data_IF_420562393473
#
_entry.id   IF_420562393473
#
_cell.length_a   1.000
_cell.length_b   1.000
_cell.length_c   1.000
_cell.angle_alpha   90.00
_cell.angle_beta   90.00
_cell.angle_gamma   90.00
#
_symmetry.space_group_name_H-M   'P 1'
#
loop_
_entity.id
_entity.type
_entity.pdbx_description
1 polymer ?
#
# COMPACT_ATOMS: atom_id res chain seq x y z
N UNK A 1 -51.23 -16.41 22.48
CA UNK A 1 -50.48 -16.31 22.82
C UNK A 1 -48.99 -17.51 21.95
N UNK A 2 -49.51 -18.82 22.29
CA UNK A 2 -48.67 -19.37 21.33
C UNK A 2 -48.45 -19.08 20.03
N UNK A 3 -49.40 -18.90 19.29
CA UNK A 3 -49.25 -18.44 17.94
C UNK A 3 -48.52 -16.98 17.68
N UNK A 4 -48.34 -16.76 18.71
CA UNK A 4 -47.27 -15.28 18.22
C UNK A 4 -45.73 -15.88 18.69
N UNK A 5 -45.98 -16.73 19.68
CA UNK A 5 -44.42 -17.44 20.04
C UNK A 5 -43.70 -17.82 18.68
N UNK A 6 -44.62 -18.85 18.17
CA UNK A 6 -44.43 -19.69 16.87
C UNK A 6 -43.90 -18.90 15.71
N UNK A 7 -44.14 -17.83 15.57
CA UNK A 7 -44.44 -16.83 14.84
C UNK A 7 -43.01 -15.62 14.05
N UNK A 8 -42.79 -15.66 15.83
CA UNK A 8 -41.33 -14.82 16.24
C UNK A 8 -40.75 -16.03 16.19
N UNK A 9 -40.81 -17.41 16.98
CA UNK A 9 -39.15 -18.12 16.83
C UNK A 9 -38.99 -18.35 15.52
N UNK A 10 -40.25 -19.12 14.43
CA UNK A 10 -39.46 -18.87 13.07
C UNK A 10 -38.94 -17.79 12.23
N UNK A 11 -39.31 -16.97 12.64
CA UNK A 11 -38.91 -15.16 11.88
C UNK A 11 -37.71 -15.48 12.34
N UNK A 12 -37.35 -15.32 13.68
CA UNK A 12 -36.15 -15.22 14.23
C UNK A 12 -35.31 -16.19 13.84
N UNK A 13 -34.66 -17.59 13.64
CA UNK A 13 -34.99 -18.63 13.27
C UNK A 13 -34.18 -18.48 11.66
N UNK A 14 -35.59 -17.40 11.07
CA UNK A 14 -35.09 -17.45 9.30
C UNK A 14 -33.96 -16.41 9.84
N UNK A 15 -33.91 -15.25 10.18
CA UNK A 15 -33.23 -14.18 9.89
C UNK A 15 -31.60 -14.44 10.51
N UNK A 16 -31.51 -15.32 11.68
CA UNK A 16 -30.34 -15.76 12.29
C UNK A 16 -30.11 -16.44 10.87
N UNK A 17 -30.30 -17.43 10.48
CA UNK A 17 -30.20 -18.39 9.04
C UNK A 17 -29.25 -17.47 7.90
N UNK A 18 -30.43 -16.38 7.35
CA UNK A 18 -29.84 -15.90 6.75
C UNK A 18 -28.73 -14.72 6.54
N UNK A 19 -28.59 -13.94 7.98
CA UNK A 19 -27.75 -13.28 8.22
C UNK A 19 -26.44 -13.87 8.45
N UNK A 20 -27.07 -14.38 10.02
CA UNK A 20 -25.60 -14.89 10.55
C UNK A 20 -25.04 -16.24 9.71
N UNK A 21 -25.48 -17.16 8.75
CA UNK A 21 -24.81 -18.29 8.37
C UNK A 21 -25.08 -17.94 7.01
N UNK A 22 -25.47 -17.55 6.30
CA UNK A 22 -25.75 -17.66 4.82
C UNK A 22 -25.31 -16.85 3.88
N UNK A 23 -25.02 -15.24 5.12
CA UNK A 23 -24.22 -14.22 4.97
C UNK A 23 -25.11 -13.14 3.46
N UNK A 24 -26.90 -13.58 3.32
CA UNK A 24 -27.80 -13.01 2.74
C UNK A 24 -27.83 -11.58 3.45
N UNK A 25 -27.33 -10.06 3.78
CA UNK A 25 -27.13 -9.65 4.45
C UNK A 25 -28.77 -8.41 3.90
N UNK A 26 -29.25 -8.09 5.14
CA UNK A 26 -30.42 -7.01 5.01
C UNK A 26 -31.60 -7.77 5.10
N UNK A 27 -31.64 -9.25 5.59
CA UNK A 27 -33.14 -9.73 6.37
C UNK A 27 -33.37 -9.40 7.61
N UNK A 28 -34.57 -9.55 7.60
CA UNK A 28 -35.60 -8.45 8.97
C UNK A 28 -36.48 -9.41 9.31
N UNK A 29 -36.75 -9.38 10.72
CA UNK A 29 -37.97 -9.96 11.19
C UNK A 29 -39.25 -9.19 10.92
N UNK A 30 -40.42 -9.92 10.82
CA UNK A 30 -41.83 -9.44 10.31
C UNK A 30 -42.39 -10.58 10.82
N UNK A 31 -43.19 -9.92 12.12
CA UNK A 31 -44.13 -10.27 13.07
C UNK A 31 -45.31 -10.23 12.95
N UNK A 32 -46.21 -10.41 12.29
CA UNK A 32 -47.69 -9.59 12.77
C UNK A 32 -48.34 -9.78 13.61
N UNK A 33 -49.16 -8.68 14.14
CA UNK A 33 -49.63 -8.36 15.24
C UNK A 33 -49.22 -8.83 17.00
N UNK A 34 -47.77 -8.54 16.80
CA UNK A 34 -46.98 -8.41 18.20
C UNK A 34 -46.71 -7.26 18.85
N UNK A 35 -46.95 -6.96 19.69
CA UNK A 35 -47.21 -5.63 20.71
C UNK A 35 -46.07 -6.06 22.18
N UNK A 36 -45.69 -5.15 22.72
CA UNK A 36 -45.21 -5.17 24.37
C UNK A 36 -43.75 -5.87 23.87
N UNK A 37 -43.44 -6.70 24.93
CA UNK A 37 -42.23 -7.44 24.99
C UNK A 37 -41.62 -7.80 23.27
N UNK A 38 -42.82 -8.55 22.73
CA UNK A 38 -42.39 -9.17 21.42
C UNK A 38 -42.20 -8.04 20.19
N UNK A 39 -42.52 -7.04 20.57
CA UNK A 39 -42.05 -6.34 19.55
C UNK A 39 -40.56 -5.53 19.65
N UNK A 40 -40.59 -5.09 21.52
CA UNK A 40 -39.49 -5.33 21.59
C UNK A 40 -38.23 -5.88 21.34
N UNK A 41 -38.67 -7.37 21.16
CA UNK A 41 -37.03 -8.31 20.67
C UNK A 41 -37.45 -8.28 19.36
N UNK A 42 -38.58 -8.32 18.49
CA UNK A 42 -38.84 -7.92 17.25
C UNK A 42 -37.64 -6.71 16.53
N UNK A 43 -38.27 -5.80 16.86
CA UNK A 43 -37.83 -4.65 16.76
C UNK A 43 -35.76 -4.50 17.08
N UNK A 44 -35.34 -4.93 18.28
CA UNK A 44 -34.03 -5.01 18.39
C UNK A 44 -33.27 -6.46 17.92
N UNK A 45 -33.79 -7.33 17.36
CA UNK A 45 -33.36 -8.65 16.13
C UNK A 45 -33.16 -7.51 15.38
N UNK A 46 -33.82 -6.90 14.94
CA UNK A 46 -33.64 -6.15 13.48
C UNK A 46 -32.69 -5.04 13.42
N UNK A 47 -32.49 -4.51 14.72
CA UNK A 47 -31.38 -3.28 14.63
C UNK A 47 -30.27 -4.00 14.67
N UNK A 48 -30.67 -5.07 15.59
CA UNK A 48 -29.17 -6.17 15.29
C UNK A 48 -28.65 -6.33 13.72
N UNK A 49 -29.44 -6.73 13.07
CA UNK A 49 -29.60 -7.70 11.76
C UNK A 49 -29.38 -6.25 11.22
N UNK A 50 -29.80 -5.41 11.29
CA UNK A 50 -29.52 -3.90 9.95
C UNK A 50 -27.63 -3.48 10.50
N UNK A 51 -27.16 -3.09 11.74
CA UNK A 51 -25.87 -2.95 11.96
C UNK A 51 -24.94 -3.98 11.36
N UNK A 52 -25.07 -5.05 11.55
CA UNK A 52 -24.13 -6.54 11.15
C UNK A 52 -24.13 -5.89 10.07
N UNK A 53 -25.73 -5.88 8.82
CA UNK A 53 -25.68 -5.96 7.63
C UNK A 53 -24.81 -4.69 6.95
N UNK A 54 -24.36 -3.63 7.29
CA UNK A 54 -24.31 -2.26 7.27
C UNK A 54 -22.60 -2.01 7.65
N UNK A 55 -22.41 -2.68 8.76
CA UNK A 55 -20.77 -3.22 9.11
C UNK A 55 -20.40 -4.09 7.91
N UNK A 56 -20.65 -4.83 7.59
CA UNK A 56 -20.58 -6.20 6.71
C UNK A 56 -20.23 -5.52 5.33
N UNK A 57 -21.26 -4.87 4.66
CA UNK A 57 -21.59 -4.24 3.76
C UNK A 57 -20.04 -3.24 3.32
N UNK A 58 -20.26 -2.06 3.99
CA UNK A 58 -19.15 -1.21 4.35
C UNK A 58 -17.93 -1.89 4.05
N UNK A 59 -17.40 -2.76 5.38
CA UNK A 59 -16.15 -3.41 4.99
C UNK A 59 -15.82 -4.07 3.35
N UNK A 60 -17.04 -4.64 3.23
CA UNK A 60 -16.65 -6.12 2.04
C UNK A 60 -16.71 -4.84 0.76
N UNK A 61 -17.17 -3.42 0.59
CA UNK A 61 -16.81 -2.56 -0.19
C UNK A 61 -15.69 -2.02 -0.43
N UNK A 62 -14.97 -1.40 0.81
CA UNK A 62 -13.95 -0.71 1.09
C UNK A 62 -12.58 -2.28 0.62
N UNK A 63 -12.87 -3.23 1.05
CA UNK A 63 -11.92 -4.50 0.60
C UNK A 63 -11.64 -4.52 -0.90
N UNK A 64 -12.89 -4.62 -1.87
CA UNK A 64 -12.86 -4.24 -3.18
C UNK A 64 -12.32 -3.57 -3.38
N UNK A 65 -12.77 -2.42 -3.03
CA UNK A 65 -11.76 -0.93 -3.49
C UNK A 65 -10.34 -1.33 -3.59
N UNK A 66 -10.09 -1.88 -2.52
CA UNK A 66 -8.43 -1.84 -2.22
C UNK A 66 -8.10 -3.12 -3.61
N UNK A 67 -8.68 -3.97 -3.39
CA UNK A 67 -8.31 -5.39 -4.57
C UNK A 67 -8.38 -4.62 -6.10
N UNK A 68 -9.13 -3.48 -6.26
CA UNK A 68 -8.92 -3.17 -7.36
C UNK A 68 -7.88 -1.62 -7.60
N UNK A 69 -7.25 -1.50 -6.91
CA UNK A 69 -6.48 -0.79 -6.42
C UNK A 69 -6.64 0.93 -6.02
N UNK A 70 -8.16 0.86 -5.26
CA UNK A 70 -8.39 2.18 -5.18
C UNK A 70 -8.19 2.42 -3.44
N UNK A 71 -7.09 3.38 -2.94
CA UNK A 71 -6.80 3.19 -1.83
C UNK A 71 -7.63 4.25 -1.20
N UNK A 72 -8.66 4.97 -1.78
CA UNK A 72 -9.14 6.13 -1.11
C UNK A 72 -10.70 5.76 -0.50
N UNK A 73 -10.75 4.77 -0.77
CA UNK A 73 -12.39 4.30 -0.36
C UNK A 73 -11.68 3.83 2.07
N UNK A 74 -12.37 4.65 2.75
CA UNK A 74 -12.94 4.48 3.92
C UNK A 74 -13.49 3.26 4.63
N UNK A 75 -13.92 2.71 5.61
CA UNK A 75 -15.11 2.01 6.44
C UNK A 75 -15.24 3.32 7.25
N UNK A 76 -16.43 4.15 7.24
CA UNK A 76 -17.29 4.83 7.93
C UNK A 76 -18.58 4.46 8.78
N UNK A 77 -19.07 3.24 8.72
CA UNK A 77 -19.83 3.23 9.52
C UNK A 77 -19.80 3.01 10.79
N UNK A 78 -20.80 3.54 11.63
CA UNK A 78 -20.51 3.41 12.92
C UNK A 78 -20.89 2.31 13.75
N UNK A 79 -19.82 1.66 14.29
CA UNK A 79 -19.37 0.30 14.66
C UNK A 79 -18.97 0.35 16.44
N UNK A 80 -19.30 -0.31 17.37
CA UNK A 80 -18.85 -0.22 18.47
C UNK A 80 -17.77 -2.11 18.48
N UNK A 81 -16.99 -2.18 19.68
CA UNK A 81 -16.25 -3.47 19.87
C UNK A 81 -15.79 -4.11 18.74
N UNK A 82 -15.72 -5.64 18.96
CA UNK A 82 -14.84 -5.94 17.84
C UNK A 82 -15.03 -5.31 16.11
N UNK A 83 -16.00 -4.81 15.93
CA UNK A 83 -16.77 -4.17 14.51
C UNK A 83 -15.96 -2.99 14.27
N UNK A 84 -16.00 -2.34 15.17
CA UNK A 84 -14.91 -1.20 15.01
C UNK A 84 -13.67 -1.41 15.31
N UNK A 85 -13.07 -2.11 15.75
CA UNK A 85 -11.59 -2.74 15.91
C UNK A 85 -11.00 -3.10 14.75
N UNK A 86 -11.94 -3.97 13.80
CA UNK A 86 -11.91 -4.91 12.67
C UNK A 86 -11.75 -3.49 11.45
N UNK A 87 -12.93 -2.52 11.52
CA UNK A 87 -12.74 -1.42 10.92
C UNK A 87 -11.72 -0.57 10.94
N UNK A 88 -10.54 -0.18 12.04
CA UNK A 88 -9.68 0.19 12.50
C UNK A 88 -8.18 -0.18 11.35
N UNK A 89 -8.87 -1.35 11.91
CA UNK A 89 -7.66 -2.68 11.61
C UNK A 89 -7.40 -2.45 9.78
N UNK A 90 -8.72 -2.43 9.10
CA UNK A 90 -8.55 -2.48 7.66
C UNK A 90 -8.93 -1.01 7.03
N UNK A 91 -8.85 -0.20 8.07
CA UNK A 91 -8.55 1.52 7.53
C UNK A 91 -7.23 1.38 7.93
N UNK A 92 -6.61 1.33 8.96
CA UNK A 92 -4.99 0.93 9.07
C UNK A 92 -4.05 0.28 7.68
N UNK A 93 -4.23 -0.58 7.84
CA UNK A 93 -4.03 -1.17 6.08
C UNK A 93 -3.97 -0.46 4.77
N UNK A 94 -5.43 0.36 4.98
CA UNK A 94 -5.41 1.26 3.83
C UNK A 94 -4.86 2.41 3.75
N UNK A 95 -4.37 2.84 4.74
CA UNK A 95 -3.71 3.83 5.16
C UNK A 95 -2.09 3.81 4.77
N UNK A 96 -1.72 2.62 5.21
CA UNK A 96 -0.11 2.37 4.80
C UNK A 96 0.14 1.75 3.76
N UNK A 97 -0.85 0.94 2.74
CA UNK A 97 -0.94 1.06 1.17
C UNK A 97 -0.66 2.33 0.40
N UNK A 98 -1.62 3.10 1.06
CA UNK A 98 -1.87 4.21 0.19
C UNK A 98 -0.31 5.32 0.61
N UNK A 99 0.08 5.35 1.50
CA UNK A 99 1.03 5.83 1.83
C UNK A 99 2.84 5.76 1.58
N UNK A 100 2.58 3.69 1.45
CA UNK A 100 3.89 3.24 0.42
C UNK A 100 3.24 3.50 -1.04
N UNK A 101 2.24 3.59 -1.40
CA UNK A 101 2.51 3.25 -3.21
C UNK A 101 2.39 4.70 -3.31
N UNK A 102 2.13 6.23 -2.66
CA UNK A 102 2.36 7.58 -3.24
C UNK A 102 4.16 8.09 -2.94
N UNK A 103 4.50 7.19 -2.33
CA UNK A 103 6.29 7.58 -1.82
C UNK A 103 6.78 6.45 -2.83
N UNK A 104 6.16 5.58 -3.21
CA UNK A 104 7.27 4.63 -4.39
C UNK A 104 6.71 5.48 -5.95
N UNK A 105 5.74 5.46 -5.57
CA UNK A 105 5.33 6.42 -7.03
C UNK A 105 6.33 8.04 -6.79
N UNK A 106 6.70 8.54 -5.98
CA UNK A 106 7.42 9.97 -5.87
C UNK A 106 8.56 9.09 -6.06
N UNK A 107 9.77 8.39 -5.57
CA UNK A 107 10.68 8.20 -5.37
C UNK A 107 11.21 7.96 -6.81
N UNK A 108 10.32 7.07 -7.61
CA UNK A 108 10.51 6.38 -9.14
C UNK A 108 10.44 7.54 -9.68
N UNK A 109 9.54 8.84 -9.81
CA UNK A 109 9.47 9.91 -10.42
C UNK A 109 11.08 10.89 -10.07
N UNK A 110 11.34 11.43 -8.97
CA UNK A 110 12.49 11.72 -8.18
C UNK A 110 13.62 11.23 -9.37
N UNK A 111 13.83 9.67 -8.86
CA UNK A 111 15.31 9.27 -8.93
C UNK A 111 15.11 8.95 -10.74
N UNK A 112 13.93 8.58 -11.51
CA UNK A 112 13.98 7.41 -12.37
C UNK A 112 13.93 8.73 -13.66
N UNK A 113 13.04 9.87 -13.25
CA UNK A 113 12.23 10.67 -14.54
C UNK A 113 13.02 12.04 -14.09
N UNK A 114 12.84 12.44 -13.15
CA UNK A 114 13.94 13.88 -12.98
C UNK A 114 14.89 13.95 -12.79
N UNK A 115 15.68 13.04 -12.36
CA UNK A 115 16.63 12.43 -11.98
C UNK A 115 17.42 13.54 -10.61
N UNK A 116 16.92 14.28 -9.74
CA UNK A 116 16.89 13.91 -8.79
C UNK A 116 17.54 13.26 -7.83
N UNK A 117 18.96 13.08 -7.98
CA UNK A 117 19.35 11.69 -7.28
C UNK A 117 19.26 11.76 -5.58
N UNK A 118 19.27 10.93 -4.51
CA UNK A 118 19.11 10.92 -3.28
C UNK A 118 17.88 10.57 -2.27
N UNK A 119 16.46 10.64 -3.54
CA UNK A 119 15.47 10.46 -2.93
C UNK A 119 15.34 9.24 -2.33
N UNK A 120 14.43 9.12 -1.49
CA UNK A 120 14.24 8.01 -0.15
C UNK A 120 12.95 7.85 0.15
N UNK A 121 12.04 6.72 -0.04
CA UNK A 121 10.55 6.52 0.68
C UNK A 121 10.64 6.36 2.17
N UNK A 122 10.23 7.41 2.08
CA UNK A 122 9.66 7.35 4.05
C UNK A 122 7.97 7.16 4.37
N UNK A 123 7.83 5.85 4.61
CA UNK A 123 6.87 5.08 4.79
C UNK A 123 6.31 5.16 6.25
N UNK A 124 6.13 6.00 7.28
CA UNK A 124 5.81 5.92 8.72
C UNK A 124 4.79 4.38 8.94
N UNK A 125 5.39 4.13 10.21
CA UNK A 125 4.93 3.02 10.99
C UNK A 125 4.87 1.41 10.12
N UNK A 126 5.94 1.61 9.68
CA UNK A 126 5.68 0.06 8.47
C UNK A 126 6.92 -0.78 9.49
N UNK A 127 6.21 -2.12 9.52
CA UNK A 127 7.19 -3.06 9.68
C UNK A 127 6.43 -4.60 8.74
N UNK A 128 7.24 -5.40 9.09
CA UNK A 128 7.33 -6.91 8.43
C UNK A 128 7.35 -6.58 7.03
N UNK A 129 7.21 -7.11 6.28
CA UNK A 129 7.11 -6.84 4.62
C UNK A 129 7.33 -5.27 4.35
N UNK A 130 6.15 -4.86 4.82
CA UNK A 130 5.73 -3.65 4.69
C UNK A 130 7.50 -2.52 4.56
N UNK A 131 7.89 -3.04 5.40
CA UNK A 131 9.81 -2.37 5.81
C UNK A 131 10.19 -3.06 4.75
N UNK A 132 10.28 -4.25 4.62
CA UNK A 132 11.28 -4.95 3.74
C UNK A 132 11.22 -4.11 1.95
N UNK A 133 9.65 -4.34 2.08
CA UNK A 133 9.81 -3.20 0.43
C UNK A 133 10.16 -2.33 0.69
N UNK A 134 10.04 -1.08 1.83
CA UNK A 134 10.77 -0.20 1.69
C UNK A 134 12.12 0.09 1.50
N UNK A 135 12.66 -0.51 2.27
CA UNK A 135 14.23 -0.59 2.50
C UNK A 135 14.45 -1.34 1.12
N UNK A 136 14.23 -2.21 0.66
CA UNK A 136 14.13 -2.57 -1.02
C UNK A 136 14.52 -1.10 -1.85
N UNK A 137 13.22 -0.43 -2.00
CA UNK A 137 13.03 1.01 -2.76
C UNK A 137 14.28 1.48 -2.53
N UNK A 138 14.51 1.77 -1.05
CA UNK A 138 15.63 2.46 -0.56
C UNK A 138 16.95 2.18 -1.78
N UNK A 139 17.46 1.33 -1.06
CA UNK A 139 18.36 -0.20 -1.41
C UNK A 139 18.41 0.51 -3.02
N UNK A 140 18.03 0.54 -3.91
CA UNK A 140 17.53 0.47 -5.16
C UNK A 140 18.06 2.16 -5.62
N UNK A 141 17.20 3.09 -5.00
CA UNK A 141 17.55 4.35 -5.23
C UNK A 141 19.00 5.26 -4.50
N UNK A 142 19.25 4.26 -3.86
CA UNK A 142 20.74 5.03 -3.12
C UNK A 142 21.69 4.15 -4.16
N UNK A 143 21.71 3.26 -4.57
CA UNK A 143 22.64 2.08 -5.74
C UNK A 143 23.18 3.31 -6.92
N UNK A 144 21.80 3.47 -7.26
CA UNK A 144 21.20 4.04 -8.68
C UNK A 144 22.00 5.58 -8.59
N UNK A 145 21.40 6.83 -7.24
CA UNK A 145 22.28 7.74 -7.21
C UNK A 145 23.50 8.17 -7.05
N UNK A 146 24.22 6.76 -6.13
CA UNK A 146 26.14 6.63 -5.82
C UNK A 146 26.25 6.53 -7.36
N UNK A 147 25.75 5.28 -8.16
CA UNK A 147 26.51 5.03 -9.28
C UNK A 147 26.47 5.99 -10.37
N UNK A 148 25.16 6.61 -10.64
CA UNK A 148 25.09 8.18 -11.69
C UNK A 148 25.60 8.98 -11.38
N UNK A 149 26.06 10.02 -10.07
CA UNK A 149 26.50 10.98 -9.09
C UNK A 149 27.76 10.60 -9.47
N UNK A 150 28.87 9.15 -9.60
CA UNK A 150 30.23 8.97 -9.35
C UNK A 150 30.03 8.91 -11.22
N UNK A 151 29.69 8.51 -12.29
CA UNK A 151 29.44 8.51 -13.37
C UNK A 151 29.84 9.85 -13.86
N UNK A 152 28.81 11.14 -13.17
CA UNK A 152 29.04 12.64 -13.60
C UNK A 152 29.53 13.18 -13.02
N UNK A 153 30.48 13.25 -11.79
CA UNK A 153 32.01 13.45 -11.47
C UNK A 153 32.84 13.52 -12.25
N UNK A 154 33.00 11.53 -12.71
CA UNK A 154 34.32 11.63 -13.33
C UNK A 154 34.05 11.71 -15.00
N UNK A 155 33.05 12.09 -15.48
CA UNK A 155 32.81 12.52 -17.01
C UNK A 155 32.97 14.34 -16.86
N UNK A 156 32.41 14.76 -16.04
CA UNK A 156 32.94 16.06 -15.90
C UNK A 156 34.33 16.57 -15.81
N UNK A 157 35.33 15.80 -14.65
CA UNK A 157 36.26 16.31 -14.66
C UNK A 157 37.17 15.34 -16.11
N UNK A 158 37.13 14.84 -16.37
CA UNK A 158 37.54 14.62 -17.62
C UNK A 158 37.01 16.18 -18.70
N UNK A 159 36.02 15.95 -18.74
CA UNK A 159 35.55 17.25 -19.75
C UNK A 159 36.30 18.73 -19.67
N UNK A 160 37.05 18.94 -18.10
CA UNK A 160 37.75 19.74 -17.52
C UNK A 160 39.32 19.55 -17.68
N UNK A 161 39.45 18.53 -18.89
CA UNK A 161 40.39 18.27 -18.62
C UNK A 161 41.75 16.92 -17.61
N UNK A 162 40.88 16.45 -16.31
CA UNK A 162 40.96 16.47 -15.32
C UNK A 162 41.39 15.36 -15.57
N UNK A 163 42.23 13.97 -16.01
CA UNK A 163 42.27 12.85 -16.31
C UNK A 163 43.02 11.81 -15.51
N UNK A 164 42.85 12.42 -14.39
CA UNK A 164 43.47 11.32 -12.93
C UNK A 164 42.24 11.00 -12.16
N UNK A 165 40.94 11.33 -12.83
CA UNK A 165 40.11 10.56 -12.19
C UNK A 165 39.23 9.48 -12.70
N UNK A 166 39.08 8.16 -11.88
CA UNK A 166 37.87 7.34 -12.69
C UNK A 166 36.90 7.02 -11.18
N UNK A 167 35.88 6.14 -12.13
CA UNK A 167 35.21 5.79 -11.11
C UNK A 167 35.23 4.48 -10.36
N UNK A 168 34.79 4.50 -9.30
CA UNK A 168 35.54 4.06 -8.06
C UNK A 168 34.08 3.57 -6.65
N UNK A 169 33.10 2.96 -7.74
CA UNK A 169 31.64 2.36 -7.54
C UNK A 169 31.37 0.95 -7.17
N UNK A 170 30.91 0.28 -6.21
CA UNK A 170 30.85 -0.86 -6.90
C UNK A 170 29.48 -1.23 -7.74
N UNK A 171 29.90 -1.81 -8.65
CA UNK A 171 28.98 -1.77 -10.03
C UNK A 171 28.59 -3.11 -10.27
N UNK A 172 27.47 -3.66 -11.17
CA UNK A 172 27.38 -5.34 -11.71
C UNK A 172 26.48 -4.89 -13.03
N UNK A 173 26.23 -5.62 -14.15
CA UNK A 173 25.37 -5.93 -14.96
C UNK A 173 25.93 -4.84 -15.77
N UNK A 174 25.04 -3.92 -16.49
CA UNK A 174 25.29 -2.93 -17.20
C UNK A 174 25.45 -1.70 -16.48
N UNK A 175 25.22 -1.47 -15.11
CA UNK A 175 26.59 -0.20 -14.80
C UNK A 175 27.95 -0.63 -14.55
N UNK A 176 28.40 -1.70 -14.53
CA UNK A 176 29.60 -2.61 -14.43
C UNK A 176 30.33 -2.14 -16.10
N UNK A 177 29.53 -2.08 -16.74
CA UNK A 177 30.16 -2.49 -18.42
C UNK A 177 30.45 -0.86 -18.65
N UNK A 178 29.23 -0.02 -18.19
CA UNK A 178 29.49 1.54 -18.33
C UNK A 178 30.63 2.35 -17.21
N UNK A 179 30.94 1.82 -16.15
CA UNK A 179 32.25 1.80 -15.62
C UNK A 179 33.12 1.72 -16.23
N UNK A 180 33.41 0.23 -16.62
CA UNK A 180 34.91 -0.12 -17.23
C UNK A 180 34.82 0.64 -18.96
N UNK A 181 34.16 0.64 -19.66
CA UNK A 181 34.03 1.68 -20.72
C UNK A 181 34.37 3.35 -20.41
N UNK A 182 34.14 3.88 -19.50
CA UNK A 182 34.10 5.25 -18.82
C UNK A 182 35.53 5.36 -18.76
N UNK A 183 35.84 4.22 -17.53
CA UNK A 183 37.51 3.97 -17.16
C UNK A 183 38.61 3.66 -18.29
N UNK A 184 38.26 2.95 -19.50
CA UNK A 184 39.02 2.96 -20.26
C UNK A 184 39.23 3.78 -21.34
N UNK A 185 38.30 4.66 -21.49
CA UNK A 185 38.13 6.01 -22.26
C UNK A 185 38.95 6.72 -21.94
N UNK A 186 38.98 7.07 -20.30
CA UNK A 186 39.97 7.86 -19.40
C UNK A 186 41.24 7.46 -19.99
N UNK A 187 41.38 6.09 -20.07
CA UNK A 187 42.98 5.91 -19.62
C UNK A 187 43.57 6.35 -20.97
N UNK A 188 42.45 6.23 -22.04
CA UNK A 188 43.09 6.05 -23.75
C UNK A 188 43.60 7.49 -23.56
N UNK A 189 42.16 8.91 -23.63
CA UNK A 189 42.59 10.36 -23.61
C UNK A 189 44.19 10.66 -22.62
N UNK A 190 44.24 9.89 -21.25
CA UNK A 190 45.55 10.31 -20.55
C UNK A 190 46.92 9.87 -21.59
N UNK A 191 46.53 8.52 -22.32
CA UNK A 191 47.80 8.09 -22.82
C UNK A 191 48.15 9.05 -24.18
N UNK A 192 46.94 9.75 -24.78
CA UNK A 192 46.72 10.39 -25.50
C UNK A 192 47.69 12.02 -25.38
N UNK A 193 47.24 12.35 -24.65
CA UNK A 193 47.70 13.77 -23.92
C UNK A 193 49.16 13.49 -23.66
N UNK A 194 49.81 12.58 -22.96
CA UNK A 194 51.21 12.36 -22.82
C UNK A 194 51.84 12.10 -24.12
N UNK A 195 51.51 11.72 -25.12
CA UNK A 195 51.69 11.60 -26.69
C UNK A 195 51.56 12.88 -27.03
N UNK A 196 50.80 13.85 -27.21
CA UNK A 196 51.25 15.00 -27.63
C UNK A 196 52.01 16.26 -26.95
N UNK A 197 51.93 16.10 -25.52
CA UNK A 197 52.89 16.69 -25.40
C UNK A 197 54.19 16.49 -24.71
N UNK A 198 54.71 15.21 -25.33
CA UNK A 198 56.12 14.62 -25.92
C UNK A 198 57.00 15.58 -27.18
#
# INVERSE_FOLDING_TARGET
>A
MVDQLSAFADEVTRVAREVGTAGNLGGQARVRGVSGTWKDLTDNVNVMASNLTGQVRSIAQVATAVARGDLSQRITVDAEGEVAALADVINTMVDTLSAFADEVTRVAREVGTDGRLGGQANVPNVAGTWKDLTDNVNSMANNLTNQVRNIALVTTAVAKGDLSKKIDVDARGEILELKTTINTMVDQLSAFADEVTR
#
